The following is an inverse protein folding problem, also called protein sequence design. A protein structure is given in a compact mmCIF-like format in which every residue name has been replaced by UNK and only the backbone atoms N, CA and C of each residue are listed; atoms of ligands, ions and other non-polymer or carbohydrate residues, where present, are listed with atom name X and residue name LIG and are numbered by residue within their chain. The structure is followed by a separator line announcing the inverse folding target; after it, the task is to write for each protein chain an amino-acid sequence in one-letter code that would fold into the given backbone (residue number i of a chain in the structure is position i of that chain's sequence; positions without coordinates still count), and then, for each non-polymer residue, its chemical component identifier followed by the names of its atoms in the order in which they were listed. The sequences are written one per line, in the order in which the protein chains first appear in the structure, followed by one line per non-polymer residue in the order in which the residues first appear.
data_IF_303907398491
#
_entry.id   IF_303907398491
#
_cell.length_a   1.000
_cell.length_b   1.000
_cell.length_c   1.000
_cell.angle_alpha   90.00
_cell.angle_beta   90.00
_cell.angle_gamma   90.00
#
_symmetry.space_group_name_H-M   'P 1'
#
loop_
_entity.id
_entity.type
_entity.pdbx_description
1 polymer ?
#
# COMPACT_ATOMS: atom_id res chain seq x y z
N UNK A 1 13.81 1.50 -0.07
CA UNK A 1 12.43 0.86 -0.35
C UNK A 1 12.46 0.37 -0.96
N UNK A 2 12.03 -0.78 -1.42
CA UNK A 2 11.29 -1.65 -2.80
C UNK A 2 10.03 -1.52 -3.17
N UNK A 3 9.61 -1.61 -4.13
CA UNK A 3 7.92 -1.87 -4.55
C UNK A 3 7.73 -2.33 -5.72
N UNK A 4 7.24 -3.73 -5.53
CA UNK A 4 6.82 -4.54 -6.72
C UNK A 4 5.25 -4.45 -6.87
N UNK A 5 4.95 -4.67 -8.19
CA UNK A 5 3.40 -4.66 -8.31
C UNK A 5 3.13 -5.88 -9.17
N UNK A 6 2.35 -6.39 -8.80
CA UNK A 6 2.01 -8.02 -9.04
C UNK A 6 0.42 -7.75 -9.44
N UNK A 7 0.44 -8.67 -10.34
CA UNK A 7 -1.49 -9.29 -10.96
C UNK A 7 -1.78 -10.28 -10.80
N UNK A 8 -2.83 -10.58 -9.81
CA UNK A 8 -3.15 -12.39 -10.12
C UNK A 8 -4.75 -12.39 -10.18
N UNK A 9 -5.23 -13.06 -10.87
CA UNK A 9 -6.45 -13.57 -10.47
C UNK A 9 -7.28 -11.93 -10.69
N UNK A 10 -7.10 -10.68 -11.32
CA UNK A 10 -7.52 -9.54 -11.25
C UNK A 10 -7.60 -9.04 -9.96
N UNK A 11 -6.68 -9.78 -9.25
CA UNK A 11 -6.00 -9.05 -7.94
C UNK A 11 -4.81 -7.73 -7.90
N UNK A 12 -4.59 -6.71 -7.28
CA UNK A 12 -3.24 -6.35 -7.62
C UNK A 12 -3.10 -6.10 -6.37
N UNK A 13 -1.37 -6.86 -6.24
CA UNK A 13 -0.26 -7.07 -5.50
C UNK A 13 0.74 -6.17 -5.09
N UNK A 14 0.98 -5.06 -4.42
CA UNK A 14 1.99 -4.33 -3.86
C UNK A 14 2.62 -4.67 -2.84
N UNK A 15 3.77 -5.21 -3.27
CA UNK A 15 4.65 -5.76 -2.70
C UNK A 15 5.58 -4.67 -1.80
N UNK A 16 5.48 -4.12 -0.43
CA UNK A 16 6.38 -3.00 -0.21
C UNK A 16 7.83 -3.85 0.67
N UNK A 17 9.23 -3.47 0.13
CA UNK A 17 10.25 -4.15 1.00
C UNK A 17 11.05 -2.88 1.55
N UNK A 18 11.59 -2.91 2.81
CA UNK A 18 11.95 -1.88 3.28
C UNK A 18 11.79 -0.79 4.73
N UNK A 19 12.19 0.12 4.46
CA UNK A 19 11.83 1.69 5.55
C UNK A 19 10.70 2.58 4.66
N UNK A 20 9.45 2.67 5.21
CA UNK A 20 8.78 3.64 4.45
C UNK A 20 8.79 4.78 5.61
N UNK A 21 10.11 5.60 5.20
CA UNK A 21 9.97 6.76 6.03
C UNK A 21 9.49 7.97 5.79
N UNK A 22 9.78 9.36 6.02
CA UNK A 22 9.37 10.51 5.23
C UNK A 22 9.47 10.56 3.85
N UNK A 23 10.62 10.51 3.16
CA UNK A 23 10.75 10.66 1.71
C UNK A 23 10.48 9.23 1.13
N UNK A 24 10.25 8.08 1.77
CA UNK A 24 9.89 6.61 0.99
C UNK A 24 8.39 6.51 0.94
N UNK A 25 8.13 7.48 1.60
CA UNK A 25 6.41 7.42 1.99
C UNK A 25 5.78 8.60 0.17
N UNK A 26 6.76 9.42 -0.03
CA UNK A 26 6.18 9.69 -1.37
C UNK A 26 6.29 9.13 -2.37
N UNK A 27 7.02 8.17 -2.31
CA UNK A 27 7.47 7.18 -3.28
C UNK A 27 5.94 6.40 -3.22
N UNK A 28 5.96 5.90 -2.40
CA UNK A 28 4.61 4.81 -2.05
C UNK A 28 3.45 5.48 -2.56
N UNK A 29 3.48 6.61 -2.77
CA UNK A 29 2.40 7.37 -2.97
C UNK A 29 2.41 7.45 -4.25
N UNK A 30 3.46 7.76 -5.22
CA UNK A 30 3.50 7.89 -6.32
C UNK A 30 3.01 6.27 -7.06
N UNK A 31 3.05 5.75 -6.67
CA UNK A 31 3.13 3.94 -6.86
C UNK A 31 2.05 3.40 -6.70
N UNK A 32 0.86 4.27 -5.64
CA UNK A 32 -0.34 3.28 -5.56
C UNK A 32 -1.39 3.89 -5.56
N UNK A 33 -1.74 5.87 -6.01
CA UNK A 33 -1.99 6.38 -6.40
C UNK A 33 -3.09 6.34 -7.86
N UNK A 34 -1.77 5.59 -8.86
CA UNK A 34 -2.51 5.47 -10.18
C UNK A 34 -3.72 4.71 -10.24
N UNK A 35 -2.95 3.64 -9.04
CA UNK A 35 -4.08 2.50 -8.57
C UNK A 35 -5.55 2.67 -7.73
N UNK A 36 -5.35 3.21 -6.74
CA UNK A 36 -6.22 3.91 -6.13
C UNK A 36 -7.66 4.30 -6.90
N UNK A 37 -7.01 4.80 -8.46
CA UNK A 37 -8.39 5.63 -8.75
C UNK A 37 -9.31 4.32 -10.10
N UNK A 38 -8.41 3.23 -9.87
CA UNK A 38 -9.67 2.53 -10.89
C UNK A 38 -10.30 2.23 -10.23
N UNK A 39 -12.08 2.27 -11.05
CA UNK A 39 -12.82 1.66 -10.14
C UNK A 39 -13.13 0.08 -9.89
N UNK A 40 -13.45 -0.13 -8.90
CA UNK A 40 -13.85 -1.44 -8.36
C UNK A 40 -12.50 -2.67 -8.29
N UNK A 41 -11.51 -1.32 -8.40
CA UNK A 41 -9.88 -2.24 -8.33
C UNK A 41 -10.02 -3.03 -6.83
N UNK A 42 -8.78 -4.50 -6.85
CA UNK A 42 -9.03 -5.06 -5.75
C UNK A 42 -7.23 -4.90 -5.55
N UNK A 43 -6.94 -4.40 -4.47
CA UNK A 43 -5.90 -3.98 -4.34
C UNK A 43 -5.29 -4.58 -2.72
N UNK A 44 -4.45 -5.38 -2.40
CA UNK A 44 -3.69 -6.00 -1.50
C UNK A 44 -2.00 -5.51 -1.82
N UNK A 45 -2.14 -4.41 -0.25
CA UNK A 45 -0.88 -4.04 0.14
C UNK A 45 0.23 -4.77 0.81
N UNK A 46 1.05 -6.01 0.37
CA UNK A 46 1.74 -7.24 1.04
C UNK A 46 2.86 -6.31 1.83
N UNK A 47 3.19 -6.30 3.56
CA UNK A 47 3.95 -5.45 3.97
C UNK A 47 4.93 -6.65 4.53
N UNK A 48 5.06 -7.84 4.26
CA UNK A 48 5.58 -8.87 4.56
C UNK A 48 7.63 -8.20 4.44
N UNK A 49 7.56 -7.50 3.95
CA UNK A 49 9.14 -7.50 3.95
C UNK A 49 9.20 -5.67 4.38
N UNK A 50 8.23 -5.10 4.81
CA UNK A 50 8.48 -3.55 5.46
C UNK A 50 8.77 -4.02 7.01
N UNK A 51 9.88 -3.06 6.81
CA UNK A 51 10.86 -2.90 8.46
C UNK A 51 10.56 -1.76 9.20
N UNK A 52 10.10 -0.61 8.62
CA UNK A 52 9.63 0.50 9.68
C UNK A 52 8.38 1.12 8.58
N UNK A 53 7.52 1.77 9.64
CA UNK A 53 6.30 2.96 8.91
C UNK A 53 6.21 3.87 9.67
N UNK A 54 6.46 4.88 8.91
CA UNK A 54 6.04 6.55 9.52
C UNK A 54 5.04 6.83 9.10
N UNK A 55 4.37 7.61 10.21
CA UNK A 55 3.13 8.33 10.01
C UNK A 55 2.18 9.10 9.00
N UNK A 56 4.02 9.30 7.93
CA UNK A 56 3.64 10.40 6.51
C UNK A 56 3.07 8.78 5.91
N UNK A 57 3.58 7.54 5.97
CA UNK A 57 3.61 6.35 5.67
C UNK A 57 2.30 6.34 5.54
N UNK A 58 1.89 6.20 6.80
CA UNK A 58 0.48 5.43 7.21
C UNK A 58 -0.28 6.55 6.71
N UNK A 59 -0.35 7.69 6.80
CA UNK A 59 -1.58 8.31 5.77
C UNK A 59 -1.43 8.22 4.23
N UNK A 60 -0.42 7.70 3.80
CA UNK A 60 -0.95 7.05 2.30
C UNK A 60 -1.14 5.85 2.23
N UNK A 61 -1.32 5.02 3.25
CA UNK A 61 -1.91 3.77 2.85
C UNK A 61 -3.73 4.12 3.92
N UNK A 62 -3.75 5.06 4.59
CA UNK A 62 -5.41 5.46 5.17
C UNK A 62 -6.17 6.11 3.48
N UNK A 63 -5.22 6.91 3.46
CA UNK A 63 -5.54 7.53 1.56
C UNK A 63 -5.83 6.40 0.19
N UNK A 64 -5.43 5.59 0.64
CA UNK A 64 -5.19 4.68 -0.45
C UNK A 64 -6.62 3.48 0.09
N UNK A 65 -6.61 3.32 1.28
CA UNK A 65 -8.08 2.79 1.52
C UNK A 65 -9.37 3.74 1.13
N UNK A 66 -9.41 4.88 1.51
CA UNK A 66 -10.36 5.76 1.12
C UNK A 66 -10.68 6.07 -0.10
N UNK A 67 -9.53 6.25 -0.79
CA UNK A 67 -9.81 6.07 -2.09
C UNK A 67 -10.40 5.31 -2.61
N UNK A 68 -9.78 3.98 -2.85
CA UNK A 68 -10.52 2.41 -3.09
C UNK A 68 -11.90 1.95 -2.76
N UNK A 69 -11.99 2.70 -1.22
CA UNK A 69 -13.06 2.39 -1.15
C UNK A 69 -14.27 3.30 -1.98
N UNK A 70 -14.02 4.11 -2.07
CA UNK A 70 -14.83 5.88 -2.75
C UNK A 70 -15.22 5.27 -4.16
N UNK A 71 -13.67 4.30 -4.54
CA UNK A 71 -14.24 4.06 -6.13
C UNK A 71 -14.99 2.71 -6.43
N UNK A 72 -15.58 1.78 -5.05
CA UNK A 72 -15.92 0.35 -4.86
C UNK A 72 -15.41 -0.11 -5.36
N UNK A 73 -13.80 -0.03 -4.79
CA UNK A 73 -12.96 -1.42 -4.61
C UNK A 73 -12.76 -2.17 -3.21
N UNK A 74 -11.77 -3.09 -3.20
CA UNK A 74 -11.18 -3.48 -2.15
C UNK A 74 -9.87 -3.07 -1.78
N UNK A 75 -9.82 -3.10 -0.72
CA UNK A 75 -8.29 -2.68 -0.24
C UNK A 75 -7.68 -3.33 0.91
N UNK A 76 -7.50 -4.39 0.92
CA UNK A 76 -6.30 -5.15 2.13
C UNK A 76 -5.09 -5.12 2.39
N UNK A 77 -4.84 -4.82 3.50
CA UNK A 77 -3.55 -4.52 4.14
C UNK A 77 -3.22 -6.27 4.31
N UNK A 78 -2.03 -7.26 3.82
CA UNK A 78 -1.65 -8.28 4.19
C UNK A 78 -0.23 -8.39 5.19
N UNK A 79 -0.20 -9.13 5.95
CA UNK A 79 1.35 -9.40 6.38
C UNK A 79 2.34 -8.40 7.47
N UNK A 80 1.15 -7.74 7.96
CA UNK A 80 2.02 -6.80 8.70
C UNK A 80 2.42 -7.28 10.20
N UNK A 81 3.99 -6.58 10.29
CA UNK A 81 4.53 -7.62 11.15
C UNK A 81 4.28 -6.77 12.54
N UNK A 82 4.61 -7.22 13.92
CA UNK A 82 4.10 -6.60 14.95
C UNK A 82 5.71 -5.53 15.30
N UNK A 83 6.27 -5.52 14.44
CA UNK A 83 7.56 -4.62 14.68
C UNK A 83 7.04 -2.83 13.78
N UNK A 84 6.63 -3.20 12.75
CA UNK A 84 5.87 -2.14 12.01
C UNK A 84 4.13 -1.59 12.65
N UNK A 85 4.03 -2.61 13.57
CA UNK A 85 2.42 -2.18 14.47
C UNK A 85 2.82 -0.88 15.53
N UNK A 86 3.94 -1.21 15.71
CA UNK A 86 4.51 -0.29 17.12
C UNK A 86 5.16 0.67 17.03
#
# INVERSE_FOLDING_TARGET
MELKLLEQDGVMILLVEGRVDTITATELEKKISPLWSVNSVQLVLDCAGMEYLCSSGLRVILTAHKQVTANEGRFVLRNITPEVRS
#
